data_IF_472139648337
#
_entry.id   IF_472139648337
#
_cell.length_a   1.000
_cell.length_b   1.000
_cell.length_c   1.000
_cell.angle_alpha   90.00
_cell.angle_beta   90.00
_cell.angle_gamma   90.00
#
_symmetry.space_group_name_H-M   'P 1'
#
loop_
_entity.id
_entity.type
_entity.pdbx_description
1 polymer ?
#
# COMPACT_ATOMS: atom_id res chain seq x y z
N UNK A 1 8.28 3.73 27.51
CA UNK A 1 7.58 4.51 26.50
C UNK A 1 8.38 5.23 25.15
N UNK A 2 9.20 4.61 24.41
CA UNK A 2 9.86 5.46 23.94
C UNK A 2 9.21 6.23 22.70
N UNK A 3 8.30 5.48 21.98
CA UNK A 3 7.67 5.86 20.89
C UNK A 3 6.74 7.31 21.86
N UNK A 4 6.02 7.08 22.53
CA UNK A 4 5.08 8.40 23.04
C UNK A 4 6.47 9.86 23.71
N UNK A 5 7.67 9.30 24.22
CA UNK A 5 8.43 10.13 24.57
C UNK A 5 8.95 10.99 23.44
N UNK A 6 9.09 10.07 22.26
CA UNK A 6 10.28 10.27 20.97
C UNK A 6 9.06 11.49 20.22
N UNK A 7 7.98 11.39 20.29
CA UNK A 7 6.75 11.97 19.41
C UNK A 7 6.34 13.30 20.34
N UNK A 8 6.52 13.58 21.13
CA UNK A 8 6.43 14.27 22.56
C UNK A 8 7.59 15.42 22.18
N UNK A 9 9.17 14.84 22.25
CA UNK A 9 9.93 15.54 21.90
C UNK A 9 10.49 16.05 20.67
N UNK A 10 9.96 15.57 19.73
CA UNK A 10 9.74 15.90 17.90
C UNK A 10 8.47 17.28 18.06
N UNK A 11 7.61 17.55 19.10
CA UNK A 11 6.77 18.26 19.19
C UNK A 11 5.40 17.94 18.42
N UNK A 12 5.01 16.62 18.42
CA UNK A 12 3.57 16.39 18.40
C UNK A 12 2.58 16.84 18.87
N UNK A 13 1.37 17.33 18.22
CA UNK A 13 -0.15 18.09 19.06
C UNK A 13 -0.02 16.83 19.53
N UNK A 14 -0.81 15.91 18.67
CA UNK A 14 -1.51 14.76 19.30
C UNK A 14 -0.92 13.30 18.71
N UNK A 15 -1.04 12.78 19.61
CA UNK A 15 -0.52 11.21 19.51
C UNK A 15 -1.53 9.88 19.49
N UNK A 16 -1.24 8.95 18.08
CA UNK A 16 -1.89 7.75 18.55
C UNK A 16 -1.58 6.63 18.87
N UNK A 17 -2.31 6.25 19.82
CA UNK A 17 -2.24 4.91 20.40
C UNK A 17 -2.97 3.68 20.63
N UNK A 18 -2.66 2.41 19.71
CA UNK A 18 -3.74 1.27 19.64
C UNK A 18 -3.13 0.79 21.02
N UNK A 19 -4.54 0.54 21.99
CA UNK A 19 -4.98 -0.18 22.93
C UNK A 19 -5.30 -1.30 22.79
N UNK A 20 -5.50 -2.88 23.55
CA UNK A 20 -5.79 -4.19 23.74
C UNK A 20 -5.40 -4.25 25.56
N UNK A 21 -6.44 -4.86 25.93
CA UNK A 21 -6.75 -5.59 27.15
C UNK A 21 -6.33 -7.07 26.86
N UNK A 22 -5.32 -7.28 28.31
CA UNK A 22 -4.69 -8.29 28.87
C UNK A 22 -5.97 -9.02 29.66
N UNK A 23 -5.89 -10.39 29.99
CA UNK A 23 -6.89 -11.63 30.27
C UNK A 23 -7.15 -11.19 31.77
N UNK A 24 -6.67 -10.34 32.50
CA UNK A 24 -7.26 -9.69 33.76
C UNK A 24 -7.81 -8.30 33.84
N UNK A 25 -7.34 -7.75 32.24
CA UNK A 25 -8.37 -6.51 31.86
C UNK A 25 -7.55 -4.95 32.32
N UNK A 26 -5.81 -5.64 31.89
CA UNK A 26 -4.98 -4.11 31.81
C UNK A 26 -5.27 -3.69 30.36
N UNK A 27 -5.29 -2.27 30.44
CA UNK A 27 -5.09 -1.81 29.27
C UNK A 27 -3.62 -1.53 28.73
N UNK A 28 -3.52 -2.44 27.80
CA UNK A 28 -2.10 -1.99 27.57
C UNK A 28 -2.12 -1.28 25.58
N UNK A 29 -0.63 -0.66 25.39
CA UNK A 29 -0.56 -0.15 24.19
C UNK A 29 -0.02 -1.04 23.54
N UNK A 30 -0.87 -1.26 22.29
CA UNK A 30 0.07 -2.95 21.42
C UNK A 30 -1.25 -2.85 20.47
N UNK A 31 -0.26 -2.33 18.91
CA UNK A 31 -0.92 -2.97 17.63
C UNK A 31 -2.03 -4.33 17.69
N UNK A 32 -1.02 -5.37 17.67
CA UNK A 32 -1.23 -6.65 17.16
C UNK A 32 -2.39 -6.67 18.20
N UNK A 33 -3.19 -8.22 17.89
CA UNK A 33 -3.69 -9.10 18.89
C UNK A 33 -2.85 -10.09 19.80
N UNK A 34 -1.59 -10.04 19.17
CA UNK A 34 -0.84 -11.36 19.49
C UNK A 34 0.33 -10.80 19.70
N UNK A 35 1.21 -11.43 20.70
CA UNK A 35 2.94 -11.01 20.92
C UNK A 35 3.56 -11.41 19.96
N UNK A 36 3.10 -12.25 18.80
CA UNK A 36 4.26 -12.80 17.85
C UNK A 36 5.15 -11.94 17.22
N UNK A 37 5.08 -10.47 16.88
CA UNK A 37 5.34 -10.13 15.97
C UNK A 37 6.74 -9.31 16.30
N UNK A 38 6.70 -8.96 17.79
CA UNK A 38 8.03 -8.26 18.17
C UNK A 38 8.54 -9.07 19.06
N UNK A 39 8.19 -10.05 20.20
CA UNK A 39 8.37 -11.06 21.05
C UNK A 39 8.46 -12.63 20.90
N UNK A 40 7.93 -13.56 19.74
CA UNK A 40 7.69 -14.20 19.39
C UNK A 40 6.64 -15.11 19.97
N UNK A 41 6.00 -14.40 20.73
CA UNK A 41 5.12 -15.42 21.22
C UNK A 41 4.13 -15.34 20.66
N UNK A 42 3.06 -16.62 20.19
CA UNK A 42 1.70 -16.50 19.40
C UNK A 42 0.71 -16.26 19.60
N UNK A 43 0.61 -16.14 21.38
CA UNK A 43 -0.36 -16.08 22.25
C UNK A 43 -1.48 -14.74 21.88
N UNK A 44 -2.85 -14.47 21.84
CA UNK A 44 -3.43 -12.91 21.82
C UNK A 44 -3.21 -12.42 23.26
N UNK A 45 -3.08 -11.37 23.30
CA UNK A 45 -2.55 -10.33 24.57
C UNK A 45 -3.89 -10.92 25.92
N UNK A 46 -4.77 -10.29 24.81
CA UNK A 46 -6.44 -10.87 25.63
C UNK A 46 -6.39 -12.28 26.50
N UNK A 47 -5.26 -13.12 26.17
CA UNK A 47 -5.14 -14.46 26.94
C UNK A 47 -4.27 -14.61 27.84
N UNK A 48 -3.45 -13.38 27.79
CA UNK A 48 -2.37 -13.26 29.07
C UNK A 48 -2.49 -12.73 30.21
N UNK A 49 -1.93 -12.59 31.31
CA UNK A 49 -2.49 -11.66 32.36
C UNK A 49 -0.97 -10.68 32.37
N UNK A 50 -1.66 -9.73 32.96
CA UNK A 50 -0.38 -8.23 32.96
C UNK A 50 0.60 -8.78 33.88
N UNK A 51 0.62 -9.74 34.76
CA UNK A 51 2.10 -10.20 35.20
C UNK A 51 2.88 -10.77 34.23
N UNK A 52 2.66 -11.42 33.18
CA UNK A 52 3.37 -12.33 32.00
C UNK A 52 3.50 -11.29 31.22
N UNK A 53 2.47 -10.44 30.77
CA UNK A 53 2.88 -9.27 29.81
C UNK A 53 3.83 -8.15 29.95
N UNK A 54 4.26 -8.03 31.43
CA UNK A 54 5.06 -6.86 32.14
C UNK A 54 6.34 -7.51 31.98
N UNK A 55 6.66 -8.42 31.91
CA UNK A 55 7.77 -9.71 31.59
C UNK A 55 8.55 -10.01 30.03
N UNK A 56 7.50 -9.43 29.50
CA UNK A 56 8.44 -9.28 27.99
C UNK A 56 8.88 -8.35 27.74
N UNK A 57 10.08 -8.58 27.19
CA UNK A 57 10.53 -7.24 26.03
C UNK A 57 11.79 -6.70 27.40
N UNK A 58 13.14 -6.18 26.92
CA UNK A 58 13.37 -5.41 28.27
C UNK A 58 13.78 -4.03 27.78
N UNK A 59 13.80 -2.92 28.61
CA UNK A 59 14.19 -1.37 28.60
C UNK A 59 12.67 -0.87 27.71
N UNK A 60 12.89 -0.76 26.19
CA UNK A 60 12.46 -0.07 25.11
C UNK A 60 11.44 -0.75 24.68
N UNK A 61 11.41 -2.40 24.58
CA UNK A 61 10.76 -3.53 24.11
C UNK A 61 9.48 -3.69 25.05
N UNK A 62 9.30 -2.82 26.32
CA UNK A 62 8.65 -3.36 27.27
C UNK A 62 6.73 -3.08 26.84
N UNK A 63 6.12 -3.13 26.95
CA UNK A 63 4.67 -3.00 26.48
C UNK A 63 4.36 -2.04 27.75
N UNK A 64 4.01 -0.85 27.12
CA UNK A 64 3.22 0.58 28.25
C UNK A 64 1.97 -0.18 28.37
N UNK A 65 1.55 0.50 29.83
CA UNK A 65 0.17 0.57 30.16
C UNK A 65 -0.53 2.06 29.92
N UNK A 66 -1.85 1.88 29.36
CA UNK A 66 -2.38 3.25 29.12
C UNK A 66 -1.98 4.00 30.61
N UNK A 67 -2.17 3.52 31.46
CA UNK A 67 -2.58 4.62 32.76
C UNK A 67 -0.96 5.29 32.72
N UNK A 68 0.05 4.30 32.93
CA UNK A 68 1.75 4.57 32.46
C UNK A 68 1.59 6.69 31.77
N UNK A 69 1.06 6.18 30.12
CA UNK A 69 0.89 6.90 29.12
C UNK A 69 0.30 8.45 29.25
N UNK A 70 -1.49 8.40 30.23
CA UNK A 70 -2.03 9.31 30.84
C UNK A 70 -0.96 9.70 31.67
N UNK A 71 -0.48 9.52 32.95
CA UNK A 71 0.65 9.74 33.79
C UNK A 71 1.48 10.89 33.18
N UNK A 72 2.32 10.16 31.88
CA UNK A 72 3.14 11.18 31.29
C UNK A 72 2.28 12.49 30.46
N UNK A 73 1.19 12.37 29.83
CA UNK A 73 1.43 13.04 29.42
C UNK A 73 0.58 14.28 30.07
N UNK A 74 0.23 14.45 31.88
CA UNK A 74 -0.04 14.90 32.55
C UNK A 74 -0.16 16.47 32.54
N UNK A 75 -0.30 17.44 31.97
CA UNK A 75 0.01 18.73 32.22
C UNK A 75 0.94 18.64 31.06
N UNK A 76 0.94 17.96 30.10
CA UNK A 76 1.67 18.34 28.42
C UNK A 76 0.75 19.05 27.85
N UNK A 77 0.95 19.80 26.85
CA UNK A 77 -0.03 20.40 25.50
C UNK A 77 -0.12 18.88 24.54
N UNK A 78 0.29 17.76 24.89
CA UNK A 78 0.04 17.06 23.76
C UNK A 78 -1.25 16.14 24.30
N UNK A 79 -2.21 16.02 22.94
CA UNK A 79 -3.05 15.64 23.41
C UNK A 79 -2.98 13.66 22.49
N UNK A 80 -3.79 12.98 23.23
CA UNK A 80 -3.62 11.29 22.95
C UNK A 80 -4.96 10.97 22.10
N UNK A 81 -4.49 10.41 20.84
CA UNK A 81 -6.43 9.66 20.25
C UNK A 81 -5.59 7.93 20.26
N UNK A 82 -6.74 7.39 21.47
CA UNK A 82 -6.61 5.92 21.45
C UNK A 82 -7.70 5.38 20.67
N UNK A 83 -6.90 4.52 19.81
CA UNK A 83 -7.72 3.27 19.00
C UNK A 83 -7.65 2.02 19.42
N UNK A 84 -9.27 2.33 19.24
CA UNK A 84 -9.49 0.59 19.91
C UNK A 84 -9.78 -0.01 18.91
N UNK A 85 -10.09 -1.82 18.71
CA UNK A 85 -10.39 -2.37 17.83
C UNK A 85 -11.70 -3.11 17.88
N UNK A 86 -11.69 -3.47 19.21
CA UNK A 86 -13.18 -3.97 19.25
C UNK A 86 -14.04 -3.34 20.71
N UNK A 87 -14.97 -4.03 20.98
CA UNK A 87 -15.67 -3.78 22.19
C UNK A 87 -15.01 -3.78 23.81
N UNK A 88 -14.48 -4.86 23.47
CA UNK A 88 -13.97 -5.15 24.58
C UNK A 88 -12.90 -4.71 25.24
N UNK A 89 -11.55 -4.25 24.33
CA UNK A 89 -10.85 -3.38 24.68
C UNK A 89 -11.40 -1.98 24.60
N UNK A 90 -12.17 -1.35 23.76
CA UNK A 90 -12.76 0.05 24.61
C UNK A 90 -13.36 0.04 25.53
N UNK A 91 -13.69 -0.95 26.19
CA UNK A 91 -14.58 -0.70 27.31
C UNK A 91 -13.20 -0.94 28.72
N UNK A 92 -12.29 -1.36 28.36
CA UNK A 92 -11.06 -1.62 29.51
C UNK A 92 -10.81 -0.35 29.42
N UNK A 93 -10.17 0.18 28.04
CA UNK A 93 -9.60 1.80 27.90
C UNK A 93 -10.26 2.62 28.25
N UNK A 94 -11.56 2.69 28.10
CA UNK A 94 -12.46 3.88 28.86
C UNK A 94 -12.27 4.06 29.59
N UNK A 95 -12.71 3.06 30.31
CA UNK A 95 -12.37 2.81 32.37
C UNK A 95 -11.04 2.78 32.91
N UNK A 96 -9.89 3.02 32.31
CA UNK A 96 -9.17 3.30 32.42
C UNK A 96 -8.97 4.94 32.61
N UNK A 97 -8.94 5.32 31.22
CA UNK A 97 -9.42 6.79 31.39
C UNK A 97 -10.11 7.94 32.33
N UNK A 98 -11.20 6.56 32.51
CA UNK A 98 -12.55 7.83 33.65
C UNK A 98 -11.77 7.27 35.06
N UNK A 99 -11.41 6.19 35.31
CA UNK A 99 -10.47 6.33 36.78
C UNK A 99 -9.13 7.11 36.66
N UNK A 100 -8.42 7.86 35.95
CA UNK A 100 -7.12 8.62 35.84
C UNK A 100 -7.74 9.92 36.42
N UNK A 101 -7.01 10.73 37.07
CA UNK A 101 -6.98 11.88 37.68
C UNK A 101 -6.69 13.47 36.27
N UNK A 102 -6.07 12.56 35.20
CA UNK A 102 -4.84 13.28 34.09
C UNK A 102 -6.06 14.19 33.64
N UNK A 103 -5.34 15.17 33.21
CA UNK A 103 -5.48 16.69 32.86
C UNK A 103 -5.49 16.02 30.85
N UNK A 104 -4.87 15.11 30.52
CA UNK A 104 -4.63 14.65 29.20
C UNK A 104 -6.06 14.95 28.60
N UNK A 105 -6.28 15.76 27.40
CA UNK A 105 -7.51 15.64 26.34
C UNK A 105 -7.50 14.30 25.67
N UNK A 106 -8.10 13.12 25.59
CA UNK A 106 -8.16 12.15 24.71
C UNK A 106 -9.28 12.17 24.29
N UNK A 107 -8.62 11.39 23.09
CA UNK A 107 -10.48 11.66 21.69
C UNK A 107 -9.47 9.72 21.28
N UNK A 108 -10.96 9.34 21.16
CA UNK A 108 -11.27 8.10 20.88
C UNK A 108 -11.52 7.80 18.90
N UNK A 109 -11.23 6.64 18.51
CA UNK A 109 -11.26 5.70 16.98
C UNK A 109 -11.19 4.80 17.18
N UNK A 110 -12.32 4.40 16.71
CA UNK A 110 -12.59 3.08 16.63
C UNK A 110 -14.10 2.32 15.94
N UNK A 111 -14.43 1.33 15.47
CA UNK A 111 -15.66 0.94 14.72
C UNK A 111 -16.63 1.69 15.99
N UNK A 112 -17.78 1.66 15.38
CA UNK A 112 -19.14 2.37 15.62
C UNK A 112 -19.82 1.64 17.07
N UNK A 113 -19.53 0.34 16.87
CA UNK A 113 -19.71 -0.38 18.22
C UNK A 113 -18.96 0.06 19.65
N UNK A 114 -17.76 -0.10 19.13
CA UNK A 114 -16.51 0.32 19.96
C UNK A 114 -16.66 1.68 20.79
N UNK A 115 -16.70 2.60 19.78
CA UNK A 115 -17.11 4.02 20.51
C UNK A 115 -17.98 4.13 20.92
N UNK A 116 -19.17 3.25 20.12
CA UNK A 116 -20.54 3.49 21.51
C UNK A 116 -20.43 2.88 23.29
N UNK A 117 -19.53 1.73 23.05
CA UNK A 117 -18.92 1.21 24.32
C UNK A 117 -18.05 2.29 25.59
N UNK A 118 -17.35 3.51 24.91
CA UNK A 118 -16.15 4.60 24.87
C UNK A 118 -17.72 5.32 25.57
N UNK A 119 -18.75 6.04 25.45
CA UNK A 119 -19.21 6.81 25.22
C UNK A 119 -20.66 6.39 26.14
N UNK A 120 -20.76 4.94 26.61
CA UNK A 120 -21.37 4.70 27.73
C UNK A 120 -20.35 4.73 28.69
N UNK A 121 -19.48 4.74 29.13
CA UNK A 121 -18.55 4.76 30.28
C UNK A 121 -18.01 6.48 30.57
N UNK A 122 -18.06 7.00 29.53
CA UNK A 122 -17.42 8.42 29.45
C UNK A 122 -18.27 9.30 28.62
N UNK A 123 -18.97 9.53 28.69
CA UNK A 123 -20.52 10.53 28.12
C UNK A 123 -20.12 11.44 26.83
N UNK A 124 -19.23 12.12 27.61
CA UNK A 124 -18.65 13.23 26.65
C UNK A 124 -17.36 12.90 25.57
N UNK A 125 -17.00 11.89 25.84
CA UNK A 125 -16.34 11.29 24.97
C UNK A 125 -16.00 11.94 23.53
N UNK A 126 -15.05 12.35 23.19
CA UNK A 126 -14.28 13.07 21.65
C UNK A 126 -14.11 11.67 21.01
N UNK A 127 -14.94 11.73 19.64
CA UNK A 127 -15.00 10.25 18.94
C UNK A 127 -14.72 11.01 17.42
N UNK A 128 -13.79 10.24 16.57
CA UNK A 128 -13.33 10.25 15.15
C UNK A 128 -13.89 9.20 14.72
N UNK A 129 -14.58 9.53 13.16
CA UNK A 129 -14.80 8.87 12.34
C UNK A 129 -13.96 8.66 12.01
N UNK A 130 -13.44 7.19 11.51
CA UNK A 130 -12.74 6.63 10.39
C UNK A 130 -13.11 6.51 9.21
N UNK A 131 -12.98 7.32 8.32
CA UNK A 131 -12.73 6.73 6.63
C UNK A 131 -11.68 6.40 5.68
N UNK A 132 -11.47 4.63 5.72
CA UNK A 132 -10.41 4.14 5.43
C UNK A 132 -10.94 3.67 4.08
N UNK A 133 -12.22 3.27 4.28
CA UNK A 133 -12.71 2.08 3.10
C UNK A 133 -13.17 2.83 1.53
N UNK A 134 -13.21 2.46 0.69
CA UNK A 134 -13.73 3.71 -0.27
C UNK A 134 -15.20 3.66 -0.44
N UNK A 135 -16.13 3.11 0.34
CA UNK A 135 -16.88 3.61 0.24
C UNK A 135 -17.21 5.01 1.38
N UNK A 136 -18.05 6.25 0.74
CA UNK A 136 -18.13 7.49 1.27
C UNK A 136 -19.10 7.27 3.12
N UNK A 137 -18.91 7.89 3.95
CA UNK A 137 -19.71 7.71 4.93
C UNK A 137 -21.13 8.33 4.43
N UNK A 138 -21.96 7.58 5.25
CA UNK A 138 -22.97 8.22 4.57
C UNK A 138 -23.77 8.99 5.98
N UNK A 139 -24.45 10.03 5.66
CA UNK A 139 -25.48 10.76 7.18
C UNK A 139 -25.83 10.00 8.09
N UNK A 140 -26.33 8.76 8.03
CA UNK A 140 -26.91 7.80 9.09
C UNK A 140 -25.60 7.61 9.82
N UNK A 141 -24.07 7.10 8.79
CA UNK A 141 -22.64 7.00 10.22
C UNK A 141 -22.42 8.41 10.95
N UNK A 142 -22.89 9.46 10.33
CA UNK A 142 -22.30 10.14 10.58
C UNK A 142 -23.18 10.92 12.25
N UNK A 143 -24.58 10.51 12.00
CA UNK A 143 -25.46 10.79 13.34
C UNK A 143 -25.21 9.48 14.40
N UNK A 144 -24.87 8.03 14.04
CA UNK A 144 -24.71 7.53 14.77
C UNK A 144 -23.35 7.36 15.51
N UNK A 145 -22.56 7.72 14.73
CA UNK A 145 -21.03 8.24 15.77
C UNK A 145 -21.07 9.51 16.75
N UNK A 146 -21.89 10.63 15.83
CA UNK A 146 -21.76 12.02 16.02
C UNK A 146 -20.16 12.29 16.54
N UNK A 147 -19.34 12.06 15.08
CA UNK A 147 -18.01 12.32 15.46
C UNK A 147 -17.76 14.01 15.59
N UNK A 148 -16.52 14.45 16.06
CA UNK A 148 -15.82 15.71 16.39
C UNK A 148 -15.03 15.94 15.05
N UNK A 149 -14.24 14.90 14.32
CA UNK A 149 -13.08 14.15 13.68
C UNK A 149 -13.34 13.25 12.64
N UNK A 150 -13.66 13.79 11.16
CA UNK A 150 -13.56 12.94 10.53
C UNK A 150 -11.87 12.26 9.74
N UNK A 151 -11.46 10.99 10.22
CA UNK A 151 -10.34 10.39 10.04
C UNK A 151 -9.96 9.83 8.87
N UNK A 152 -9.98 10.81 7.56
CA UNK A 152 -9.85 10.17 6.18
C UNK A 152 -8.29 10.03 5.66
N UNK A 153 -8.40 8.91 4.96
CA UNK A 153 -7.01 7.95 4.43
C UNK A 153 -6.95 8.80 3.01
N UNK A 154 -5.62 9.49 2.93
CA UNK A 154 -5.32 10.47 2.02
C UNK A 154 -5.65 10.02 0.27
N UNK A 155 -5.23 8.91 0.07
CA UNK A 155 -6.36 8.58 -0.91
C UNK A 155 -7.18 9.28 -1.57
N UNK A 156 -8.48 9.14 -0.56
CA UNK A 156 -9.95 10.06 -0.40
C UNK A 156 -9.87 11.56 0.23
N UNK A 157 -9.25 12.09 -0.02
CA UNK A 157 -8.38 14.01 0.77
C UNK A 157 -9.03 14.35 -0.99
N UNK A 158 -9.90 14.89 -1.07
CA UNK A 158 -10.14 15.95 -1.89
C UNK A 158 -10.17 17.50 -1.58
N UNK A 159 -10.60 18.53 -2.31
CA UNK A 159 -11.08 19.52 -1.54
C UNK A 159 -12.52 19.52 -1.06
N UNK A 160 -13.05 18.96 -1.98
CA UNK A 160 -14.66 18.63 -2.24
C UNK A 160 -14.88 17.78 -0.41
N UNK A 161 -14.17 16.84 -0.23
CA UNK A 161 -14.17 16.20 0.57
C UNK A 161 -13.93 16.85 1.89
N UNK A 162 -12.83 17.95 2.01
CA UNK A 162 -12.33 18.84 3.03
C UNK A 162 -13.62 19.65 3.11
N UNK A 163 -14.35 20.52 2.43
CA UNK A 163 -15.08 21.79 2.20
C UNK A 163 -17.00 20.92 3.05
N UNK A 164 -16.85 19.59 2.36
CA UNK A 164 -18.06 19.13 3.18
C UNK A 164 -17.91 18.51 4.33
N UNK A 165 -16.57 18.56 4.91
CA UNK A 165 -16.39 17.81 6.37
C UNK A 165 -16.76 19.18 7.39
N UNK A 166 -15.88 20.45 6.70
CA UNK A 166 -15.87 21.38 7.12
C UNK A 166 -17.40 22.44 7.65
N UNK A 167 -18.27 22.05 6.38
CA UNK A 167 -19.62 22.58 6.06
C UNK A 167 -20.38 22.08 6.92
N UNK A 168 -20.30 20.51 7.88
CA UNK A 168 -20.59 19.81 8.92
C UNK A 168 -19.97 19.83 9.75
N UNK A 169 -19.32 20.71 9.92
CA UNK A 169 -18.69 21.17 11.42
C UNK A 169 -17.78 20.01 12.12
N UNK A 170 -17.21 19.36 11.03
CA UNK A 170 -16.39 18.27 11.72
C UNK A 170 -14.34 19.13 10.97
N UNK A 171 -13.89 18.79 11.94
CA UNK A 171 -12.70 18.48 11.73
C UNK A 171 -11.80 17.33 11.01
N UNK A 172 -11.14 17.40 9.95
CA UNK A 172 -10.64 16.38 9.30
C UNK A 172 -8.82 16.31 9.47
N UNK A 173 -9.04 15.03 9.88
CA UNK A 173 -7.70 14.60 10.08
C UNK A 173 -7.43 13.77 8.49
N UNK A 174 -6.05 13.60 8.04
CA UNK A 174 -5.80 12.89 7.10
C UNK A 174 -4.50 12.25 7.60
N UNK A 175 -4.50 10.86 7.47
CA UNK A 175 -3.52 9.32 7.42
C UNK A 175 -2.96 8.63 6.20
N UNK A 176 -1.11 8.44 6.10
CA UNK A 176 -0.72 8.65 6.65
C UNK A 176 0.24 9.44 6.02
N UNK A 177 1.17 10.53 6.27
CA UNK A 177 1.47 11.35 5.09
C UNK A 177 2.95 11.78 5.71
N UNK A 178 3.95 10.89 4.86
CA UNK A 178 4.95 11.28 5.79
C UNK A 178 6.23 11.95 4.63
N UNK A 179 5.69 12.72 3.87
CA UNK A 179 6.39 12.84 2.30
C UNK A 179 6.36 14.95 2.87
N UNK A 180 7.24 15.44 2.67
CA UNK A 180 6.41 16.77 2.74
C UNK A 180 5.48 17.69 2.15
N UNK A 181 5.93 17.13 1.04
CA UNK A 181 5.27 17.49 -0.45
C UNK A 181 3.76 17.19 -0.38
N UNK A 182 3.42 15.95 0.23
CA UNK A 182 2.21 15.41 0.47
C UNK A 182 1.48 16.27 1.43
N UNK A 183 2.40 16.47 2.26
CA UNK A 183 1.65 17.29 3.80
C UNK A 183 1.28 18.38 3.69
N UNK A 184 2.46 19.08 2.45
CA UNK A 184 2.08 20.58 1.94
C UNK A 184 1.08 20.42 1.18
N UNK A 185 0.45 19.68 0.40
CA UNK A 185 -0.64 19.25 -0.51
C UNK A 185 -2.00 19.89 0.14
N UNK A 186 -2.19 18.30 1.43
CA UNK A 186 -3.10 17.82 2.84
C UNK A 186 -3.43 19.59 2.99
N UNK A 187 -1.61 20.07 3.41
CA UNK A 187 -2.25 21.38 4.43
C UNK A 187 -3.07 22.57 3.21
N UNK A 188 -2.50 22.06 1.95
CA UNK A 188 -3.22 23.36 1.27
C UNK A 188 -4.85 22.90 0.83
N UNK A 189 -5.47 21.87 1.04
CA UNK A 189 -6.76 20.97 0.72
C UNK A 189 -7.66 22.01 2.43
N UNK A 190 -6.86 22.75 3.35
CA UNK A 190 -7.54 22.98 4.56
C UNK A 190 -7.71 22.03 5.23
N UNK A 191 -6.99 20.56 5.37
CA UNK A 191 -6.69 19.27 6.49
C UNK A 191 -6.27 20.25 7.66
N UNK A 192 -6.91 20.07 8.93
CA UNK A 192 -6.71 20.30 10.32
C UNK A 192 -5.71 19.31 10.81
N UNK A 193 -5.23 18.01 10.31
CA UNK A 193 -4.82 17.32 11.39
C UNK A 193 -4.07 16.24 10.52
N UNK A 194 -2.67 15.55 11.02
CA UNK A 194 -1.74 15.33 9.42
C UNK A 194 -1.33 14.27 10.67
N UNK A 195 -1.69 12.48 10.22
CA UNK A 195 -1.09 11.85 11.05
C UNK A 195 0.47 11.36 10.14
N UNK A 196 1.47 11.21 10.89
CA UNK A 196 2.93 11.10 10.13
C UNK A 196 3.54 10.09 11.43
N UNK A 197 4.28 9.60 10.42
CA UNK A 197 5.66 8.56 11.19
C UNK A 197 6.92 9.37 11.11
N UNK A 198 6.75 10.55 10.16
CA UNK A 198 7.85 11.30 10.17
C UNK A 198 7.77 12.93 10.77
N UNK A 199 7.26 13.60 12.14
CA UNK A 199 6.87 14.56 12.63
C UNK A 199 7.80 15.80 12.25
N UNK A 200 9.39 15.97 11.61
CA UNK A 200 10.38 17.11 11.07
C UNK A 200 9.94 17.14 9.71
N UNK A 201 9.70 15.80 8.61
CA UNK A 201 9.33 15.69 7.48
C UNK A 201 7.94 16.33 7.23
N UNK A 202 7.11 15.91 8.46
CA UNK A 202 5.54 16.86 8.34
C UNK A 202 5.85 18.37 8.58
N UNK A 203 6.26 18.67 9.18
CA UNK A 203 6.36 20.08 10.13
C UNK A 203 6.94 20.59 8.59
N UNK A 204 7.77 20.40 7.92
CA UNK A 204 8.49 21.02 6.94
C UNK A 204 7.42 21.12 5.97
N UNK A 205 6.54 19.89 5.53
CA UNK A 205 5.81 20.07 4.94
C UNK A 205 4.10 21.41 5.12
N UNK A 206 4.29 21.80 6.28
CA UNK A 206 3.10 22.21 7.28
C UNK A 206 3.24 24.03 6.80
N UNK A 207 4.28 24.12 6.15
CA UNK A 207 4.46 25.70 5.68
C UNK A 207 3.19 26.17 4.89
N UNK A 208 2.81 27.27 4.62
CA UNK A 208 1.87 28.11 3.79
C UNK A 208 2.52 27.29 2.30
N UNK A 209 1.68 26.29 2.05
CA UNK A 209 1.39 25.78 0.44
C UNK A 209 1.09 26.71 -0.62
N UNK A 210 1.71 26.68 -2.09
CA UNK A 210 0.93 27.57 -3.10
C UNK A 210 -0.67 27.64 -3.11
N UNK A 211 -1.32 28.36 -3.90
CA UNK A 211 -2.20 28.46 -4.17
C UNK A 211 -3.55 27.54 -4.26
N UNK A 212 -4.61 27.14 -3.20
CA UNK A 212 -4.74 25.70 -3.50
C UNK A 212 -5.63 25.74 -4.74
N UNK A 213 -5.95 26.61 -5.60
CA UNK A 213 -6.36 26.49 -6.83
C UNK A 213 -4.75 26.37 -8.13
N UNK A 214 -3.80 26.40 -7.73
CA UNK A 214 -2.93 25.53 -8.38
C UNK A 214 -3.37 24.13 -9.40
N UNK A 215 -2.70 23.73 -10.00
CA UNK A 215 -2.80 22.40 -10.54
C UNK A 215 -1.61 21.62 -9.74
N UNK A 216 -2.11 20.58 -9.43
CA UNK A 216 -0.92 19.81 -8.81
C UNK A 216 0.40 19.16 -9.30
N UNK A 217 1.41 19.33 -9.09
CA UNK A 217 2.63 19.02 -9.68
C UNK A 217 2.80 17.84 -9.50
N UNK A 218 3.73 17.13 -10.31
CA UNK A 218 4.16 15.85 -11.00
C UNK A 218 3.86 14.77 -9.91
N UNK A 219 4.98 15.24 -9.15
CA UNK A 219 4.89 14.45 -7.62
C UNK A 219 4.01 14.51 -6.42
N UNK A 220 2.69 15.42 -6.59
CA UNK A 220 2.04 15.22 -5.46
C UNK A 220 0.90 14.38 -6.30
N UNK A 221 0.58 14.54 -7.27
CA UNK A 221 -0.15 13.56 -8.55
C UNK A 221 0.30 11.98 -8.28
N UNK A 222 1.86 11.89 -8.19
CA UNK A 222 2.33 10.54 -8.05
C UNK A 222 2.48 9.89 -6.53
N UNK A 223 2.35 10.90 -5.51
CA UNK A 223 2.34 10.20 -4.19
C UNK A 223 0.88 10.05 -3.68
N UNK A 224 -0.55 10.35 -3.96
CA UNK A 224 -1.29 10.68 -4.22
C UNK A 224 -2.03 9.14 -5.15
N UNK A 225 -1.43 9.27 -5.94
CA UNK A 225 -1.61 8.27 -6.99
C UNK A 225 -0.77 6.56 -6.06
N UNK A 226 0.05 6.54 -5.53
CA UNK A 226 0.62 5.41 -4.95
C UNK A 226 -0.61 5.17 -3.99
N UNK A 227 -0.51 6.13 -3.26
CA UNK A 227 -1.37 5.85 -1.78
C UNK A 227 -2.58 5.04 -2.02
N UNK A 228 -3.38 5.99 -3.37
CA UNK A 228 -4.61 5.44 -3.80
C UNK A 228 -4.42 3.68 -4.08
N UNK A 229 -3.22 3.57 -4.99
CA UNK A 229 -2.97 2.21 -5.78
C UNK A 229 -2.60 1.21 -4.56
N UNK A 230 -2.08 1.71 -3.86
CA UNK A 230 -1.70 0.77 -2.45
C UNK A 230 -2.89 0.16 -1.73
N UNK A 231 -3.55 1.75 -1.47
CA UNK A 231 -5.13 0.61 -0.81
C UNK A 231 -5.72 -0.34 -1.62
N UNK A 232 -6.07 -0.13 -2.84
CA UNK A 232 -6.78 -0.39 -4.14
C UNK A 232 -6.11 -2.20 -4.24
N UNK A 233 -4.73 -2.51 -4.12
CA UNK A 233 -3.91 -3.46 -4.07
C UNK A 233 -4.37 -4.46 -2.71
N UNK A 234 -4.25 -3.60 -1.38
CA UNK A 234 -5.06 -4.31 -0.50
C UNK A 234 -6.49 -5.06 -0.17
N UNK A 235 -7.25 -3.77 -1.12
CA UNK A 235 -8.31 -4.39 -0.73
C UNK A 235 -9.11 -5.20 -2.10
N UNK A 236 -8.35 -5.12 -2.53
CA UNK A 236 -8.44 -6.03 -4.20
C UNK A 236 -7.84 -7.65 -3.43
N UNK A 237 -6.25 -7.84 -3.01
CA UNK A 237 -6.30 -9.18 -2.30
C UNK A 237 -7.38 -9.36 -1.44
N UNK A 238 -7.92 -8.76 -0.76
CA UNK A 238 -8.98 -8.83 0.44
C UNK A 238 -9.99 -9.50 0.04
N UNK A 239 -10.75 -9.06 -0.86
CA UNK A 239 -12.07 -9.09 -1.66
C UNK A 239 -11.67 -10.57 -2.82
N UNK A 240 -10.38 -10.86 -3.29
CA UNK A 240 -10.23 -11.85 -4.09
C UNK A 240 -10.21 -13.06 -3.49
N UNK A 241 -9.56 -13.11 -2.16
CA UNK A 241 -9.81 -14.13 -1.19
C UNK A 241 -11.28 -14.48 0.04
N UNK A 242 -12.04 -13.36 -0.29
CA UNK A 242 -13.09 -13.62 0.04
C UNK A 242 -14.10 -14.24 -0.77
N UNK A 243 -13.92 -14.51 -2.20
CA UNK A 243 -14.60 -14.51 -3.30
C UNK A 243 -14.23 -15.96 -3.95
N UNK A 244 -13.14 -16.42 -3.37
CA UNK A 244 -12.02 -17.41 -3.81
C UNK A 244 -12.94 -18.81 -4.55
N UNK A 245 -14.33 -19.08 -4.12
CA UNK A 245 -15.16 -19.96 -4.67
C UNK A 245 -15.49 -19.53 -6.21
N UNK A 246 -15.56 -17.71 -6.25
CA UNK A 246 -16.48 -17.77 -7.46
C UNK A 246 -15.32 -18.27 -8.82
N UNK A 247 -16.29 -18.40 -10.29
CA UNK A 247 -15.77 -18.01 -11.62
C UNK A 247 -14.34 -16.65 -11.58
N UNK A 248 -13.19 -17.35 -11.77
CA UNK A 248 -12.33 -16.26 -11.73
C UNK A 248 -12.16 -15.46 -12.82
N UNK A 249 -13.07 -15.66 -14.21
CA UNK A 249 -13.45 -14.34 -15.13
C UNK A 249 -14.63 -13.62 -14.68
N UNK A 250 -15.41 -14.14 -13.70
CA UNK A 250 -16.69 -13.42 -13.71
C UNK A 250 -15.85 -12.35 -12.39
N UNK A 251 -15.44 -13.01 -11.33
CA UNK A 251 -14.03 -12.27 -10.52
C UNK A 251 -13.30 -11.49 -10.72
N UNK A 252 -12.54 -11.60 -12.02
CA UNK A 252 -11.84 -10.63 -12.44
C UNK A 252 -12.55 -9.33 -12.83
N UNK A 253 -13.70 -9.58 -13.86
CA UNK A 253 -14.71 -8.14 -14.03
C UNK A 253 -14.89 -7.54 -12.84
N UNK A 254 -15.67 -8.20 -11.55
CA UNK A 254 -16.01 -7.32 -11.17
C UNK A 254 -14.78 -6.56 -10.20
N UNK A 255 -13.80 -6.93 -10.23
CA UNK A 255 -12.34 -6.57 -9.87
C UNK A 255 -11.77 -5.34 -10.57
N UNK A 256 -12.09 -5.60 -11.69
CA UNK A 256 -11.85 -4.53 -12.71
C UNK A 256 -12.40 -3.24 -12.48
N UNK A 257 -14.37 -3.58 -12.06
CA UNK A 257 -15.24 -2.76 -12.00
C UNK A 257 -14.96 -1.84 -10.87
N UNK A 258 -14.70 -2.28 -9.71
CA UNK A 258 -14.34 -2.14 -8.68
C UNK A 258 -12.88 -1.26 -8.67
N UNK A 259 -12.16 -1.71 -9.10
CA UNK A 259 -10.73 -0.53 -9.24
C UNK A 259 -10.82 0.34 -10.08
N UNK A 260 -11.35 0.28 -11.29
CA UNK A 260 -12.30 1.72 -12.28
C UNK A 260 -13.02 2.68 -11.38
N UNK A 261 -14.30 2.62 -10.76
CA UNK A 261 -14.96 2.99 -9.79
C UNK A 261 -14.38 4.20 -9.04
N UNK A 262 -13.35 3.42 -8.33
CA UNK A 262 -12.87 3.64 -7.00
C UNK A 262 -11.16 4.86 -7.96
N UNK A 263 -10.54 4.47 -8.75
CA UNK A 263 -9.81 5.53 -9.58
C UNK A 263 -10.58 6.71 -10.20
N UNK A 264 -11.29 6.72 -10.56
CA UNK A 264 -12.66 7.50 -11.31
C UNK A 264 -13.19 8.56 -10.21
N UNK A 265 -13.52 8.04 -9.13
CA UNK A 265 -13.80 8.99 -7.55
C UNK A 265 -12.15 9.61 -6.90
N UNK A 266 -11.17 8.53 -7.14
CA UNK A 266 -10.01 10.15 -6.30
C UNK A 266 -9.46 10.43 -7.51
N UNK A 267 -9.71 10.12 -9.06
CA UNK A 267 -9.15 10.65 -9.67
C UNK A 267 -10.16 11.09 -11.16
N UNK A 268 -11.41 11.80 -11.16
CA UNK A 268 -12.10 12.48 -12.16
C UNK A 268 -11.61 12.36 -13.33
N UNK A 269 -10.65 13.17 -13.56
CA UNK A 269 -10.14 13.60 -14.82
C UNK A 269 -9.02 12.52 -16.00
N UNK A 270 -8.73 11.30 -14.91
CA UNK A 270 -7.83 10.39 -15.23
C UNK A 270 -8.51 9.60 -16.32
N UNK A 271 -7.38 9.00 -17.61
CA UNK A 271 -8.35 8.22 -18.75
C UNK A 271 -7.77 6.66 -17.72
N UNK A 272 -8.75 5.69 -17.99
CA UNK A 272 -8.33 4.36 -17.87
C UNK A 272 -8.48 3.35 -19.01
N UNK A 273 -7.81 2.22 -19.08
CA UNK A 273 -7.81 1.13 -19.91
C UNK A 273 -7.35 0.01 -19.14
N UNK A 274 -8.10 -1.17 -19.82
CA UNK A 274 -8.16 -2.02 -19.18
C UNK A 274 -9.00 -3.21 -19.92
N UNK A 275 -8.67 -4.63 -19.89
CA UNK A 275 -8.99 -5.72 -20.60
C UNK A 275 -10.77 -6.20 -20.86
N UNK A 276 -10.74 -5.63 -19.78
CA UNK A 276 -12.52 -6.21 -19.51
C UNK A 276 -13.42 -5.23 -19.83
N UNK A 277 -13.27 -3.65 -19.66
CA UNK A 277 -14.23 -2.76 -19.55
C UNK A 277 -13.57 -2.03 -20.85
N UNK A 278 -12.47 -1.71 -21.51
CA UNK A 278 -11.95 -1.21 -22.57
C UNK A 278 -11.33 0.20 -21.94
N UNK A 279 -11.11 0.91 -22.83
CA UNK A 279 -10.51 2.40 -22.77
C UNK A 279 -11.62 3.99 -22.32
N UNK A 280 -11.65 3.99 -21.23
CA UNK A 280 -12.20 5.56 -20.82
C UNK A 280 -11.29 6.82 -20.89
N UNK A 281 -11.54 7.70 -21.77
CA UNK A 281 -10.86 9.01 -21.89
C UNK A 281 -10.64 10.02 -20.74
N UNK A 282 -9.35 10.60 -20.78
CA UNK A 282 -9.64 11.75 -19.52
C UNK A 282 -8.35 12.53 -20.03
N UNK A 283 -7.52 13.10 -19.37
CA UNK A 283 -6.54 14.05 -19.62
C UNK A 283 -5.33 13.35 -19.73
N UNK A 284 -4.34 14.62 -19.23
CA UNK A 284 -2.72 13.46 -19.53
C UNK A 284 -2.25 12.79 -18.66
N UNK A 285 -3.16 12.37 -17.51
CA UNK A 285 -2.99 11.00 -16.90
C UNK A 285 -3.72 9.93 -17.27
N UNK A 286 -3.00 8.92 -17.20
CA UNK A 286 -3.58 7.40 -18.01
C UNK A 286 -3.41 6.38 -17.00
N UNK A 287 -4.49 5.87 -16.24
CA UNK A 287 -4.54 4.38 -16.29
C UNK A 287 -4.21 3.54 -16.63
N UNK A 288 -3.44 2.28 -16.21
CA UNK A 288 -3.46 0.72 -17.01
C UNK A 288 -3.52 -0.14 -16.03
N UNK A 289 -5.29 -0.61 -15.98
CA UNK A 289 -5.07 -1.75 -15.27
C UNK A 289 -5.70 -2.97 -15.55
N UNK A 290 -5.50 -4.25 -15.33
CA UNK A 290 -5.06 -5.91 -15.18
C UNK A 290 -5.97 -6.24 -13.82
N UNK A 291 -7.02 -6.65 -13.76
CA UNK A 291 -7.45 -6.89 -12.34
C UNK A 291 -7.03 -8.36 -12.21
N UNK A 292 -6.84 -8.81 -12.85
CA UNK A 292 -6.08 -10.89 -12.66
C UNK A 292 -5.53 -10.77 -13.97
N UNK A 293 -4.34 -10.42 -14.31
CA UNK A 293 -3.38 -11.33 -14.82
C UNK A 293 -3.11 -12.85 -13.76
N UNK A 294 -3.53 -13.99 -15.20
CA UNK A 294 -2.97 -15.21 -14.85
C UNK A 294 -4.56 -15.71 -14.84
N UNK A 295 -5.26 -15.32 -15.42
CA UNK A 295 -7.09 -15.67 -14.67
C UNK A 295 -7.02 -16.85 -14.88
N UNK A 296 -6.37 -17.76 -15.90
CA UNK A 296 -6.38 -18.97 -16.39
C UNK A 296 -5.92 -19.77 -15.08
N UNK A 297 -4.65 -19.30 -14.13
CA UNK A 297 -3.96 -20.19 -13.48
C UNK A 297 -5.47 -19.86 -12.02
N UNK A 298 -5.65 -18.44 -11.68
CA UNK A 298 -6.78 -18.26 -10.68
C UNK A 298 -8.19 -19.24 -10.84
N UNK A 299 -8.61 -19.85 -12.09
CA UNK A 299 -9.09 -20.61 -12.66
C UNK A 299 -9.30 -22.31 -12.18
N UNK A 300 -7.93 -22.70 -12.24
CA UNK A 300 -7.32 -23.64 -12.14
C UNK A 300 -6.62 -23.72 -10.84
N UNK A 301 -6.58 -23.46 -9.81
CA UNK A 301 -6.39 -23.25 -8.10
C UNK A 301 -4.59 -22.70 -8.34
N UNK A 302 -4.19 -22.58 -9.35
CA UNK A 302 -2.77 -22.35 -9.48
C UNK A 302 -2.53 -21.20 -8.76
N UNK A 303 -1.88 -20.93 -7.55
CA UNK A 303 -1.52 -19.44 -6.78
C UNK A 303 -0.79 -18.34 -7.64
N UNK A 304 -0.74 -18.34 -9.19
CA UNK A 304 -0.03 -17.14 -9.82
C UNK A 304 -0.68 -16.56 -10.73
N UNK A 305 -1.24 -15.64 -9.45
CA UNK A 305 -2.06 -14.43 -10.21
C UNK A 305 -2.10 -13.16 -9.63
N UNK A 306 -2.28 -11.91 -10.05
CA UNK A 306 -1.84 -10.56 -9.65
C UNK A 306 -2.98 -9.49 -10.45
N UNK A 307 -3.22 -8.83 -9.82
CA UNK A 307 -3.60 -7.56 -10.13
C UNK A 307 -2.73 -6.23 -10.31
N UNK A 308 -2.60 -5.89 -11.35
CA UNK A 308 -1.68 -4.86 -11.87
C UNK A 308 -2.12 -3.48 -12.11
N UNK A 309 -1.51 -2.33 -11.18
CA UNK A 309 -2.49 -1.00 -11.65
C UNK A 309 -1.12 -0.11 -11.85
N UNK A 310 -0.92 0.48 -13.29
CA UNK A 310 -0.31 1.17 -13.95
C UNK A 310 -0.29 3.01 -14.28
N UNK A 311 0.23 4.01 -13.57
CA UNK A 311 -0.20 4.76 -14.13
C UNK A 311 0.78 5.56 -14.83
N UNK A 312 0.25 6.64 -15.83
CA UNK A 312 1.44 7.13 -16.95
C UNK A 312 0.45 8.64 -16.90
N UNK A 313 1.55 9.80 -16.90
CA UNK A 313 1.81 10.92 -17.45
C UNK A 313 2.16 11.59 -18.40
N UNK A 314 1.39 11.87 -19.55
CA UNK A 314 2.16 12.25 -21.29
C UNK A 314 2.79 11.20 -21.39
N UNK A 315 2.50 9.93 -21.35
CA UNK A 315 3.05 8.30 -21.95
C UNK A 315 4.36 8.23 -21.13
N UNK A 316 4.97 9.19 -19.61
CA UNK A 316 5.90 8.73 -19.12
C UNK A 316 5.25 8.01 -17.76
N UNK A 317 5.91 6.81 -17.41
CA UNK A 317 5.11 6.03 -16.01
C UNK A 317 5.53 6.62 -14.83
N UNK A 318 4.57 6.81 -14.20
CA UNK A 318 4.34 7.36 -12.38
C UNK A 318 4.39 6.59 -11.63
N UNK A 319 3.36 5.86 -11.32
CA UNK A 319 3.30 5.15 -10.81
C UNK A 319 3.00 3.59 -10.98
N UNK A 320 3.63 2.34 -10.38
CA UNK A 320 3.47 1.05 -10.98
C UNK A 320 2.83 0.38 -9.29
N UNK A 321 1.97 -0.89 -9.29
CA UNK A 321 1.83 -1.64 -8.06
C UNK A 321 1.29 -2.79 -8.63
N UNK A 322 1.78 -4.37 -7.92
CA UNK A 322 1.68 -5.40 -8.24
C UNK A 322 1.33 -5.95 -7.41
N UNK A 323 -0.19 -6.33 -6.84
CA UNK A 323 -0.92 -7.08 -6.29
C UNK A 323 -1.08 -8.54 -6.41
N UNK A 324 -0.53 -9.33 -5.53
CA UNK A 324 0.00 -10.83 -5.51
C UNK A 324 -1.32 -11.52 -4.49
N UNK A 325 -2.44 -11.90 -4.46
CA UNK A 325 -3.45 -11.85 -3.32
C UNK A 325 -3.08 -13.15 -3.20
N UNK A 326 -2.53 -14.76 -3.72
CA UNK A 326 -2.31 -15.48 -3.00
C UNK A 326 -0.94 -15.11 -1.80
N UNK A 327 0.08 -14.57 -2.16
CA UNK A 327 1.38 -14.70 -1.41
C UNK A 327 0.80 -12.73 -0.05
N UNK A 328 -0.47 -12.33 -0.56
CA UNK A 328 -0.54 -11.03 0.36
C UNK A 328 0.70 -10.24 -0.02
N UNK A 329 1.26 -10.61 -1.24
CA UNK A 329 2.14 -9.34 -1.45
C UNK A 329 1.87 -8.28 -2.13
N UNK A 330 2.19 -7.32 -1.84
CA UNK A 330 1.99 -5.82 -3.02
C UNK A 330 4.19 -4.52 -3.50
N UNK A 331 3.70 -5.26 -4.25
CA UNK A 331 5.07 -4.64 -4.68
C UNK A 331 4.45 -3.23 -5.52
N UNK A 332 5.18 -2.26 -5.78
CA UNK A 332 5.30 -0.95 -5.75
C UNK A 332 6.12 0.29 -6.05
N UNK A 333 6.07 0.97 -6.78
CA UNK A 333 7.08 1.98 -7.44
C UNK A 333 6.55 3.18 -7.56
N UNK A 334 7.27 4.11 -7.54
CA UNK A 334 6.79 5.57 -7.80
C UNK A 334 8.30 5.45 -8.37
N UNK A 335 8.03 6.64 -9.68
CA UNK A 335 9.30 7.00 -10.73
C UNK A 335 9.90 8.20 -9.91
N UNK A 336 11.56 7.80 -9.55
CA UNK A 336 12.66 8.27 -9.18
C UNK A 336 12.28 8.21 -7.31
N UNK A 337 11.56 7.25 -6.85
CA UNK A 337 11.48 6.97 -5.46
C UNK A 337 11.81 5.99 -5.36
N UNK A 338 12.31 5.12 -6.08
CA UNK A 338 12.07 3.38 -5.58
C UNK A 338 11.18 2.03 -6.23
N UNK A 339 11.42 1.02 -5.48
CA UNK A 339 10.56 0.25 -5.73
C UNK A 339 10.15 -0.57 -4.28
N UNK A 340 9.58 -0.71 -3.42
CA UNK A 340 8.94 -1.20 -2.00
C UNK A 340 8.10 -3.03 -2.08
N UNK A 341 8.28 -3.06 -1.52
CA UNK A 341 8.02 -4.82 -1.50
C UNK A 341 7.65 -5.07 0.33
N UNK A 342 5.75 -4.09 0.35
CA UNK A 342 5.59 -4.12 1.89
C UNK A 342 6.25 -2.61 2.29
N UNK A 343 7.34 -2.74 3.26
CA UNK A 343 7.74 -2.67 3.83
C UNK A 343 9.49 -2.50 3.61
N UNK A 344 9.99 -3.38 2.60
CA UNK A 344 11.18 -3.63 2.18
C UNK A 344 11.73 -2.66 1.17
N UNK A 345 12.78 -1.85 1.00
CA UNK A 345 13.29 -1.74 -0.31
C UNK A 345 13.68 -2.44 -1.53
N UNK A 346 13.56 -2.51 -2.13
CA UNK A 346 13.97 -3.32 -3.25
C UNK A 346 14.96 -2.55 -4.12
N UNK A 347 16.37 -3.34 -4.14
CA UNK A 347 17.50 -2.83 -4.79
C UNK A 347 18.31 -4.09 -5.37
N UNK A 348 18.21 -3.87 -6.49
CA UNK A 348 19.27 -4.44 -7.56
C UNK A 348 20.56 -3.83 -7.52
N UNK A 349 22.10 -4.60 -7.48
CA UNK A 349 22.64 -4.00 -7.29
C UNK A 349 23.64 -3.96 -8.64
N UNK A 350 24.32 -3.23 -9.12
CA UNK A 350 25.58 -3.45 -10.19
C UNK A 350 26.44 -4.72 -10.22
N UNK A 351 26.69 -5.48 -9.39
CA UNK A 351 27.37 -6.66 -9.19
C UNK A 351 27.14 -7.59 -10.44
N UNK A 352 28.39 -8.06 -10.86
CA UNK A 352 28.56 -9.02 -11.96
C UNK A 352 27.25 -9.96 -11.65
N UNK A 353 26.48 -10.74 -12.40
CA UNK A 353 26.09 -12.36 -12.02
C UNK A 353 25.81 -13.08 -13.00
N UNK A 354 26.34 -14.41 -12.93
CA UNK A 354 26.28 -15.24 -13.82
C UNK A 354 24.94 -15.88 -14.64
N UNK A 355 25.23 -15.91 -15.65
CA UNK A 355 23.45 -15.77 -16.05
C UNK A 355 23.57 -17.73 -15.55
N UNK A 356 25.16 -18.52 -15.66
CA UNK A 356 24.76 -19.88 -15.43
C UNK A 356 24.10 -20.40 -14.25
N UNK A 357 23.49 -21.39 -14.32
CA UNK A 357 22.00 -21.95 -12.90
C UNK A 357 21.22 -20.93 -12.27
N UNK A 358 21.09 -19.50 -12.86
CA UNK A 358 20.22 -18.88 -12.52
C UNK A 358 18.63 -19.01 -12.70
N UNK A 359 17.81 -18.29 -12.35
CA UNK A 359 16.41 -18.22 -12.28
C UNK A 359 15.85 -17.16 -13.68
N UNK A 360 15.28 -17.66 -14.72
CA UNK A 360 15.35 -16.94 -15.99
C UNK A 360 13.37 -17.17 -15.92
N UNK A 361 12.93 -15.96 -16.09
CA UNK A 361 11.48 -16.07 -16.45
C UNK A 361 10.76 -15.70 -17.63
N UNK A 362 10.06 -16.39 -18.09
CA UNK A 362 9.31 -15.91 -19.74
C UNK A 362 7.54 -16.44 -19.25
N UNK A 363 7.55 -16.06 -21.05
CA UNK A 363 5.62 -15.82 -20.52
C UNK A 363 5.25 -16.33 -22.28
N UNK A 364 4.21 -17.39 -22.46
CA UNK A 364 3.47 -17.62 -23.91
C UNK A 364 3.06 -16.51 -24.32
N UNK A 365 3.11 -16.70 -25.63
CA UNK A 365 2.21 -15.85 -26.77
C UNK A 365 0.83 -16.14 -26.65
N UNK A 366 0.00 -15.82 -25.51
CA UNK A 366 -1.37 -15.91 -25.34
C UNK A 366 -1.17 -17.62 -24.68
N UNK A 367 -1.55 -18.88 -25.98
CA UNK A 367 -1.28 -20.12 -25.50
C UNK A 367 -0.64 -20.75 -26.32
N UNK A 368 0.48 -20.20 -27.29
CA UNK A 368 1.53 -20.52 -28.04
C UNK A 368 2.54 -20.39 -27.60
N UNK A 369 3.56 -21.19 -28.43
CA UNK A 369 5.09 -20.99 -27.98
C UNK A 369 5.08 -19.14 -29.35
N UNK A 370 6.09 -18.32 -28.95
CA UNK A 370 6.08 -16.97 -30.03
C UNK A 370 8.00 -17.98 -30.59
N UNK A 371 8.37 -17.73 -32.01
CA UNK A 371 9.51 -18.07 -32.51
C UNK A 371 10.29 -18.07 -31.85
N UNK A 372 10.59 -17.63 -31.07
CA UNK A 372 12.04 -17.70 -30.58
C UNK A 372 12.06 -18.94 -29.11
N UNK A 373 10.98 -18.73 -28.55
CA UNK A 373 11.06 -19.51 -27.14
C UNK A 373 11.69 -21.06 -27.04
N UNK A 374 11.72 -22.01 -28.09
CA UNK A 374 12.27 -23.43 -28.19
C UNK A 374 13.81 -22.70 -28.20
N UNK A 375 14.03 -21.53 -28.62
CA UNK A 375 15.75 -21.85 -28.97
C UNK A 375 16.15 -20.69 -27.33
N UNK A 376 15.62 -19.97 -26.76
CA UNK A 376 15.73 -19.54 -25.64
C UNK A 376 15.53 -20.51 -24.46
N UNK A 377 14.89 -21.58 -24.63
CA UNK A 377 14.69 -23.00 -23.32
C UNK A 377 16.54 -23.52 -23.83
N UNK A 378 16.46 -23.94 -25.17
CA UNK A 378 17.98 -24.26 -25.91
C UNK A 378 19.24 -23.73 -24.58
N UNK A 379 19.34 -22.48 -25.11
CA UNK A 379 20.37 -21.83 -24.66
C UNK A 379 20.22 -21.49 -23.02
N UNK A 380 19.61 -21.43 -22.58
CA UNK A 380 19.27 -21.22 -21.20
C UNK A 380 19.43 -22.49 -20.30
N UNK A 381 19.21 -23.91 -21.02
CA UNK A 381 19.69 -25.18 -20.73
C UNK A 381 20.98 -25.30 -20.82
N UNK A 382 21.65 -25.01 -22.14
CA UNK A 382 23.23 -25.20 -21.79
C UNK A 382 23.73 -24.58 -20.95
N UNK A 383 22.95 -23.69 -20.28
CA UNK A 383 23.91 -22.44 -19.37
C UNK A 383 23.29 -23.35 -17.54
N UNK A 384 22.59 -24.68 -17.73
CA UNK A 384 21.98 -24.87 -16.27
C UNK A 384 21.05 -23.82 -15.99
N UNK A 385 20.00 -22.85 -16.48
CA UNK A 385 19.69 -21.71 -15.64
C UNK A 385 18.06 -22.66 -15.49
N UNK A 386 17.27 -22.08 -14.78
CA UNK A 386 15.86 -22.55 -14.32
C UNK A 386 15.09 -21.38 -15.09
N UNK A 387 14.39 -22.24 -16.00
CA UNK A 387 13.17 -21.67 -17.08
C UNK A 387 12.08 -21.41 -16.40
N UNK A 388 11.13 -20.32 -15.41
CA UNK A 388 9.91 -20.23 -15.47
C UNK A 388 8.66 -19.83 -16.43
N UNK A 389 7.74 -19.82 -16.78
CA UNK A 389 6.63 -19.85 -17.13
C UNK A 389 5.37 -19.69 -16.53
N UNK A 390 5.55 -18.69 -15.86
CA UNK A 390 4.23 -18.18 -14.38
C UNK A 390 2.82 -18.51 -14.88
N UNK A 391 2.66 -17.80 -16.59
CA UNK A 391 1.26 -17.68 -16.86
C UNK A 391 0.43 -16.48 -16.20
N UNK A 392 1.42 -15.46 -15.70
CA UNK A 392 0.92 -14.12 -15.30
C UNK A 392 2.72 -13.24 -15.52
N UNK A 393 2.23 -12.52 -16.60
CA UNK A 393 3.32 -11.55 -16.66
C UNK A 393 3.87 -10.32 -16.11
N UNK A 394 3.08 -10.29 -15.41
CA UNK A 394 3.40 -9.25 -13.95
C UNK A 394 3.93 -10.09 -13.28
N UNK A 395 3.49 -10.65 -12.30
CA UNK A 395 4.59 -11.22 -11.58
C UNK A 395 5.79 -12.09 -12.07
N UNK A 396 6.18 -12.83 -13.56
CA UNK A 396 6.92 -13.01 -14.32
C UNK A 396 8.07 -11.75 -14.40
N UNK A 397 7.76 -10.73 -14.42
CA UNK A 397 8.72 -9.65 -14.91
C UNK A 397 9.02 -9.15 -13.37
N UNK A 398 7.70 -9.02 -12.43
CA UNK A 398 7.87 -8.19 -11.25
C UNK A 398 8.68 -9.32 -9.88
N UNK A 399 9.32 -10.53 -10.38
CA UNK A 399 10.47 -11.14 -9.67
C UNK A 399 11.34 -10.76 -9.36
N UNK A 400 12.06 -10.43 -10.44
CA UNK A 400 12.94 -9.83 -10.76
C UNK A 400 13.42 -8.52 -10.14
N UNK A 401 12.36 -7.37 -9.79
CA UNK A 401 12.64 -6.68 -9.46
C UNK A 401 12.76 -6.84 -7.44
N UNK A 402 12.10 -7.85 -7.10
CA UNK A 402 12.06 -8.76 -5.64
C UNK A 402 13.53 -9.38 -5.95
N UNK A 403 14.11 -9.58 -7.01
CA UNK A 403 15.30 -10.14 -6.49
C UNK A 403 15.44 -11.80 -6.70
N UNK A 404 14.30 -12.46 -6.94
CA UNK A 404 13.90 -13.71 -7.18
C UNK A 404 14.63 -14.43 -8.29
N UNK A 405 14.84 -13.88 -9.39
CA UNK A 405 15.42 -14.16 -10.53
C UNK A 405 16.11 -13.01 -10.85
N UNK A 406 16.71 -13.47 -11.86
CA UNK A 406 17.83 -12.28 -12.60
C UNK A 406 17.81 -11.46 -13.69
N UNK A 407 16.47 -12.38 -14.83
CA UNK A 407 15.64 -11.44 -15.82
C UNK A 407 14.59 -12.53 -15.85
N UNK A 408 13.90 -11.33 -16.89
CA UNK A 408 12.03 -12.27 -17.56
C UNK A 408 11.79 -11.58 -18.48
N UNK A 409 11.90 -12.25 -19.95
CA UNK A 409 10.98 -11.86 -20.92
C UNK A 409 10.15 -12.19 -21.19
N UNK A 410 8.64 -10.56 -22.22
CA UNK A 410 7.82 -11.25 -22.72
C UNK A 410 7.91 -11.01 -23.65
N UNK A 411 6.72 -12.16 -24.82
CA UNK A 411 6.60 -11.06 -26.22
C UNK A 411 6.27 -10.30 -26.85
N UNK A 412 5.17 -9.83 -25.74
CA UNK A 412 4.51 -8.71 -26.45
C UNK A 412 4.24 -7.97 -25.51
N UNK A 413 4.76 -6.80 -25.42
CA UNK A 413 4.24 -5.77 -24.03
C UNK A 413 3.30 -5.35 -24.09
N UNK A 414 2.13 -5.76 -22.88
CA UNK A 414 0.68 -4.88 -22.77
C UNK A 414 1.19 -4.17 -21.51
N UNK A 415 1.07 -2.59 -21.34
CA UNK A 415 0.94 -2.00 -20.62
C UNK A 415 0.03 -1.95 -19.72
N UNK A 416 -1.03 -2.56 -19.55
CA UNK A 416 -1.65 -2.98 -18.36
C UNK A 416 -1.42 -4.06 -17.74
N UNK A 417 -0.89 -5.42 -18.24
CA UNK A 417 -0.65 -6.03 -17.96
C UNK A 417 0.66 -6.07 -16.58
N UNK A 418 1.78 -5.48 -17.74
CA UNK A 418 3.73 -5.45 -17.72
C UNK A 418 3.85 -4.29 -16.97
N UNK A 419 3.61 -3.04 -17.62
CA UNK A 419 3.53 -1.58 -17.28
C UNK A 419 3.99 -1.42 -15.94
N UNK A 420 3.22 -1.70 -14.70
CA UNK A 420 3.56 -1.65 -13.56
C UNK A 420 5.11 -2.58 -12.94
N UNK A 421 4.76 -3.81 -13.46
CA UNK A 421 6.52 -4.56 -13.29
C UNK A 421 7.51 -3.93 -13.88
N UNK A 422 7.55 -3.66 -15.28
CA UNK A 422 8.31 -2.63 -16.05
C UNK A 422 8.95 -1.48 -14.88
N UNK A 423 7.99 -1.06 -14.53
CA UNK A 423 8.58 0.26 -13.62
C UNK A 423 9.11 0.03 -12.38
N UNK A 424 8.95 -1.36 -11.56
CA UNK A 424 8.82 -1.59 -10.65
C UNK A 424 11.02 -2.32 -10.97
N UNK A 425 10.88 -2.95 -11.60
CA UNK A 425 12.19 -3.46 -12.13
C UNK A 425 13.40 -2.48 -12.30
N UNK A 426 12.38 -1.00 -13.41
CA UNK A 426 13.72 0.65 -12.86
C UNK A 426 13.61 0.63 -11.96
N UNK A 427 12.96 1.05 -10.91
CA UNK A 427 12.62 1.44 -9.50
C UNK A 427 14.05 1.28 -8.65
N UNK A 428 13.92 -0.28 -8.76
CA UNK A 428 14.93 -1.68 -7.98
C UNK A 428 16.01 -1.62 -8.61
N UNK A 429 16.45 -0.59 -9.59
CA UNK A 429 18.31 -0.28 -10.68
C UNK A 429 18.14 -1.28 -11.79
N UNK A 430 16.96 -2.24 -11.86
CA UNK A 430 17.10 -2.93 -12.95
C UNK A 430 17.48 -2.48 -14.38
N UNK A 431 17.57 -3.06 -15.39
CA UNK A 431 17.47 -2.88 -16.75
C UNK A 431 15.93 -3.42 -17.51
N UNK A 432 16.02 -2.45 -18.47
CA UNK A 432 14.75 -2.96 -18.92
C UNK A 432 15.04 -2.69 -20.60
N UNK A 433 15.12 -3.81 -21.15
CA UNK A 433 15.79 -4.03 -22.35
C UNK A 433 14.64 -4.15 -23.57
N UNK A 434 14.43 -3.83 -24.74
CA UNK A 434 14.09 -4.01 -26.49
C UNK A 434 14.79 -4.82 -27.03
N UNK A 435 14.50 -5.20 -28.51
CA UNK A 435 15.14 -6.16 -29.30
C UNK A 435 16.58 -5.27 -30.00
N UNK A 436 17.16 -4.20 -30.01
CA UNK A 436 17.91 -3.00 -30.05
C UNK A 436 18.68 -2.30 -28.84
N UNK A 437 18.44 -2.82 -27.60
CA UNK A 437 18.74 -2.10 -26.52
C UNK A 437 18.14 -1.81 -25.43
N UNK A 438 18.50 -1.08 -24.10
CA UNK A 438 17.96 -0.57 -23.42
C UNK A 438 16.75 0.72 -24.02
N UNK A 439 15.32 0.55 -22.82
CA UNK A 439 14.63 1.07 -23.59
C UNK A 439 14.54 2.22 -21.91
N UNK A 440 14.23 3.59 -22.31
CA UNK A 440 14.33 4.42 -20.96
C UNK A 440 12.92 4.89 -20.94
N UNK A 441 11.41 4.70 -21.54
CA UNK A 441 10.09 5.41 -21.36
C UNK A 441 9.69 4.12 -21.33
N UNK A 442 8.20 3.84 -21.14
CA UNK A 442 7.43 2.92 -21.28
C UNK A 442 7.71 2.10 -22.56
N UNK A 443 8.15 0.48 -22.70
CA UNK A 443 7.93 0.13 -24.29
C UNK A 443 6.92 0.31 -24.75
N UNK A 444 7.28 0.04 -25.87
CA UNK A 444 5.85 0.18 -26.85
C UNK A 444 4.98 -1.19 -26.99
N UNK A 445 3.99 -1.29 -26.86
CA UNK A 445 2.45 -2.22 -26.78
C UNK A 445 2.89 -2.86 -27.88
N UNK A 446 3.10 -4.33 -27.81
CA UNK A 446 3.09 -5.82 -28.55
C UNK A 446 4.28 -5.71 -29.21
N UNK A 447 5.47 -4.86 -28.60
CA UNK A 447 6.77 -5.22 -29.10
C UNK A 447 7.40 -6.13 -27.78
N UNK A 448 8.56 -7.02 -27.77
CA UNK A 448 8.80 -7.73 -27.49
C UNK A 448 10.11 -7.49 -25.93
N UNK A 449 9.52 -7.40 -24.37
CA UNK A 449 10.77 -7.01 -23.52
C UNK A 449 11.22 -7.66 -22.86
N UNK A 450 12.64 -7.36 -22.41
CA UNK A 450 13.41 -8.40 -21.58
C UNK A 450 13.15 -7.39 -20.21
N UNK A 451 13.45 -7.84 -19.24
CA UNK A 451 13.88 -7.30 -17.53
C UNK A 451 15.12 -8.10 -16.69
N UNK A 452 15.87 -7.32 -16.60
CA UNK A 452 17.38 -7.98 -16.19
C UNK A 452 18.00 -7.19 -14.76
N UNK A 453 18.59 -8.49 -14.21
CA UNK A 453 19.47 -6.98 -13.47
C UNK A 453 20.62 -7.27 -13.83
N UNK A 454 21.29 -5.54 -13.70
CA UNK A 454 22.51 -4.93 -14.35
C UNK A 454 23.53 -5.72 -14.51
N UNK A 455 23.67 -6.47 -13.44
CA UNK A 455 25.45 -7.29 -13.71
C UNK A 455 24.85 -9.19 -14.59
N UNK A 456 23.70 -8.84 -15.24
CA UNK A 456 23.33 -10.66 -16.02
C UNK A 456 23.17 -9.67 -17.31
N UNK A 457 22.25 -8.04 -17.13
CA UNK A 457 21.89 -7.47 -18.53
C UNK A 457 22.39 -8.19 -20.57
N UNK A 458 23.34 -7.88 -20.06
CA UNK A 458 24.15 -8.10 -21.27
C UNK A 458 24.17 -9.57 -22.02
N UNK A 459 24.79 -10.17 -21.43
CA UNK A 459 24.89 -11.91 -21.51
C UNK A 459 23.33 -12.25 -21.96
N UNK A 460 22.03 -12.10 -20.63
CA UNK A 460 21.05 -12.03 -21.22
C UNK A 460 20.10 -11.38 -22.65
N UNK A 461 20.60 -10.67 -22.79
CA UNK A 461 20.12 -9.87 -23.88
C UNK A 461 20.63 -10.31 -25.17
N UNK A 462 22.06 -10.59 -25.19
CA UNK A 462 22.52 -11.71 -26.47
C UNK A 462 21.96 -13.40 -26.52
N UNK A 463 21.71 -14.02 -25.39
CA UNK A 463 20.42 -14.95 -25.63
C UNK A 463 19.98 -14.90 -25.71
N UNK A 464 18.69 -13.71 -25.79
CA UNK A 464 17.45 -13.37 -25.75
C UNK A 464 17.53 -13.05 -27.33
N UNK A 465 17.95 -11.83 -28.05
CA UNK A 465 17.61 -11.32 -29.04
C UNK A 465 18.23 -12.53 -30.66
N UNK A 466 19.62 -13.42 -29.97
CA UNK A 466 19.54 -14.54 -30.72
C UNK A 466 18.26 -15.24 -30.70
N UNK A 467 17.70 -15.28 -29.60
CA UNK A 467 16.62 -16.48 -29.85
C UNK A 467 14.60 -15.48 -30.65
N UNK A 468 15.32 -14.55 -30.70
CA UNK A 468 13.92 -13.83 -30.92
C UNK A 468 14.19 -13.23 -32.89
N UNK A 469 15.56 -13.80 -33.17
CA UNK A 469 16.44 -13.89 -34.79
C UNK A 469 15.95 -14.99 -35.53
N UNK A 470 15.61 -15.96 -34.50
CA UNK A 470 14.81 -17.23 -35.25
C UNK A 470 13.56 -17.25 -35.87
N UNK A 471 13.02 -17.16 -37.11
CA UNK A 471 12.11 -17.22 -37.82
C UNK A 471 11.33 -18.30 -38.11
#
# INVERSE_FOLDING_TARGET
MPAVAVAEALGADVVEVDVRRTADGTAVLLHDATLGRLWGDRRRVAEVPWCEVARLGNGLDRIPRLEDVLERLDGSPTALVVAVRDVADAEVAARTVAATTSSTTVSWRGPTAATAIVRAVLPDADVWLRWADLAVPTRSDLVAVGPSTLDVDAAFLTADTVDAAHALGLAVAVRTLDEPEAVRWAAGLGVDLIATQDVPGARAGCVPGPDPAREPGEVEVGARAQAVAHRLAHEVIAFTREHADEDARVLAGRIERLVRRRLRAAFPTHGCTGPVHGTASGDRHHWWVSAADGVDNAAAGVPWSSTSLFLTRNGRALVGVVADPWRGEVLEARSGHGAVLRDRALRLDDDPRQLAGAVVGTELDGRREWPGLVQLLRSLGERSCSLRVLGAGALTLGQVAAGRGIGACVPAFDPAVHGAAVLLVREAGGVVLGATGVVEGVPRAGEPVLVAHPGAADELHGVWTAALAVR
#
